data_IF_210132439398
#
_entry.id   IF_210132439398
#
_cell.length_a   1.000
_cell.length_b   1.000
_cell.length_c   1.000
_cell.angle_alpha   90.00
_cell.angle_beta   90.00
_cell.angle_gamma   90.00
#
_symmetry.space_group_name_H-M   'P 1'
#
loop_
_entity.id
_entity.type
_entity.pdbx_description
1 polymer ?
#
# COMPACT_ATOMS: atom_id res chain seq x y z
N UNK A 1 -15.45 -28.47 15.25
CA UNK A 1 -14.58 -28.20 13.77
C UNK A 1 -15.59 -26.97 12.62
N UNK A 2 -16.77 -26.99 12.66
CA UNK A 2 -16.86 -26.07 11.77
C UNK A 2 -16.92 -24.27 12.65
N UNK A 3 -17.00 -24.51 14.44
CA UNK A 3 -16.76 -22.87 14.65
C UNK A 3 -15.32 -22.32 14.83
N UNK A 4 -14.52 -23.32 14.43
CA UNK A 4 -12.67 -23.42 14.07
C UNK A 4 -11.87 -22.34 13.16
N UNK A 5 -12.97 -22.96 11.98
CA UNK A 5 -12.99 -23.00 10.37
C UNK A 5 -13.78 -21.28 10.72
N UNK A 6 -14.12 -21.37 10.78
CA UNK A 6 -15.38 -20.16 10.68
C UNK A 6 -14.76 -18.59 11.54
N UNK A 7 -13.78 -19.19 12.94
CA UNK A 7 -13.22 -18.06 13.61
C UNK A 7 -12.31 -17.60 12.45
N UNK A 8 -10.93 -18.78 12.09
CA UNK A 8 -9.85 -18.76 11.48
C UNK A 8 -10.57 -17.60 9.85
N UNK A 9 -11.48 -18.33 9.37
CA UNK A 9 -11.79 -17.34 8.02
C UNK A 9 -12.18 -15.78 8.33
N UNK A 10 -12.64 -15.64 9.52
CA UNK A 10 -13.21 -14.55 10.19
C UNK A 10 -11.77 -13.61 10.65
N UNK A 11 -10.73 -14.37 11.00
CA UNK A 11 -9.20 -13.75 11.53
C UNK A 11 -8.45 -13.10 9.91
N UNK A 12 -8.73 -14.03 9.14
CA UNK A 12 -7.89 -13.74 7.68
C UNK A 12 -8.67 -13.01 7.17
N UNK A 13 -9.54 -12.66 7.04
CA UNK A 13 -10.64 -11.17 6.25
C UNK A 13 -9.92 -10.32 7.18
N UNK A 14 -10.26 -10.01 8.19
CA UNK A 14 -9.99 -8.86 9.29
C UNK A 14 -8.48 -8.73 8.79
N UNK A 15 -7.57 -9.14 8.65
CA UNK A 15 -6.07 -9.39 8.40
C UNK A 15 -6.13 -8.87 7.25
N UNK A 16 -6.76 -9.15 6.20
CA UNK A 16 -6.50 -9.08 4.68
C UNK A 16 -7.56 -7.36 4.51
N UNK A 17 -8.44 -7.22 5.41
CA UNK A 17 -8.84 -6.20 5.06
C UNK A 17 -8.06 -4.98 5.65
N UNK A 18 -7.02 -4.99 6.89
CA UNK A 18 -6.05 -4.63 7.34
C UNK A 18 -4.94 -4.32 6.61
N UNK A 19 -4.64 -5.20 5.83
CA UNK A 19 -4.14 -5.25 4.83
C UNK A 19 -3.85 -4.53 3.17
N UNK A 20 -5.26 -4.30 2.79
CA UNK A 20 -5.56 -3.48 1.84
C UNK A 20 -5.70 -2.45 2.47
N UNK A 21 -6.14 -1.75 3.24
CA UNK A 21 -6.84 -0.42 3.62
C UNK A 21 -5.30 -0.12 4.02
N UNK A 22 -4.24 -0.57 4.42
CA UNK A 22 -2.81 0.10 4.58
C UNK A 22 -2.51 0.08 3.18
N UNK A 23 -2.33 -0.92 2.09
CA UNK A 23 -1.84 -0.40 0.85
C UNK A 23 -2.64 0.56 -0.07
N UNK A 24 -3.95 1.01 0.19
CA UNK A 24 -4.95 2.38 -0.02
C UNK A 24 -3.81 3.48 0.34
N UNK A 25 -3.67 3.19 1.29
CA UNK A 25 -3.61 4.38 2.44
C UNK A 25 -2.27 5.06 1.91
N UNK A 26 -1.04 4.07 1.50
CA UNK A 26 0.35 4.54 1.32
C UNK A 26 -0.18 5.02 -0.44
N UNK A 27 -0.91 3.95 -1.29
CA UNK A 27 -0.65 4.44 -2.36
C UNK A 27 -1.52 5.98 -2.61
N UNK A 28 -2.21 6.24 -1.61
CA UNK A 28 -3.04 7.59 -1.68
C UNK A 28 -1.65 8.63 -1.54
N UNK A 29 -1.29 8.55 -0.10
CA UNK A 29 0.21 9.35 0.08
C UNK A 29 1.61 9.17 -0.65
N UNK A 30 1.31 8.30 -1.84
CA UNK A 30 2.70 8.39 -3.13
C UNK A 30 1.60 9.16 -3.62
N UNK A 31 0.23 9.12 -4.32
CA UNK A 31 -0.07 9.81 -5.16
C UNK A 31 -0.25 11.99 -4.92
N UNK A 32 -0.90 11.85 -3.92
CA UNK A 32 -0.63 13.13 -3.29
C UNK A 32 0.65 13.99 -3.05
N UNK A 33 1.65 13.04 -2.81
CA UNK A 33 2.64 13.48 -2.79
C UNK A 33 3.69 14.23 -3.87
N UNK A 34 3.12 13.17 -5.36
CA UNK A 34 3.47 14.04 -6.35
C UNK A 34 2.99 14.98 -6.68
N UNK A 35 1.75 15.02 -6.43
CA UNK A 35 0.74 16.50 -6.82
C UNK A 35 1.63 17.78 -5.80
N UNK A 36 1.73 17.59 -4.46
CA UNK A 36 2.64 18.69 -3.95
C UNK A 36 3.55 18.65 -3.93
N UNK A 37 4.38 17.90 -4.64
CA UNK A 37 5.90 17.99 -5.30
C UNK A 37 5.99 19.18 -6.46
N UNK A 38 4.50 19.17 -7.26
CA UNK A 38 4.22 19.75 -8.25
C UNK A 38 4.50 21.56 -7.51
N UNK A 39 3.66 21.74 -6.65
CA UNK A 39 2.89 22.54 -6.36
C UNK A 39 4.11 23.44 -5.57
N UNK A 40 4.96 22.54 -4.86
CA UNK A 40 6.48 23.16 -3.97
C UNK A 40 7.22 23.71 -5.65
N UNK A 41 7.26 22.95 -6.53
CA UNK A 41 7.89 23.44 -7.35
C UNK A 41 7.29 24.82 -8.91
N UNK A 42 6.50 24.67 -8.52
CA UNK A 42 5.76 25.67 -9.68
C UNK A 42 5.65 26.91 -8.60
N UNK A 43 5.85 27.11 -7.08
CA UNK A 43 5.54 28.17 -6.67
C UNK A 43 7.40 28.65 -6.49
N UNK A 44 8.15 27.57 -6.33
CA UNK A 44 9.78 27.52 -6.53
C UNK A 44 10.01 28.44 -7.41
N UNK A 45 9.36 28.19 -8.97
CA UNK A 45 9.61 28.69 -10.03
C UNK A 45 9.44 30.03 -9.90
N UNK A 46 8.43 30.49 -9.18
CA UNK A 46 7.79 31.85 -9.58
C UNK A 46 8.77 32.93 -9.28
N UNK A 47 9.85 32.58 -7.82
CA UNK A 47 11.03 32.71 -7.39
C UNK A 47 11.75 33.25 -9.12
N UNK A 48 12.39 32.59 -9.26
CA UNK A 48 13.10 32.68 -10.78
C UNK A 48 12.11 33.22 -11.64
N UNK A 49 11.06 33.15 -11.75
CA UNK A 49 10.37 34.10 -12.98
C UNK A 49 10.49 35.31 -12.55
N UNK A 50 10.61 35.80 -10.79
CA UNK A 50 10.29 37.29 -11.08
C UNK A 50 11.94 37.41 -10.95
N UNK A 51 12.87 37.14 -10.75
CA UNK A 51 13.77 37.50 -11.21
C UNK A 51 14.35 37.49 -12.74
N UNK A 52 13.83 36.99 -13.20
CA UNK A 52 14.17 37.12 -14.92
C UNK A 52 13.39 37.78 -15.32
N UNK A 53 12.13 38.30 -15.32
CA UNK A 53 11.48 39.14 -15.57
C UNK A 53 12.00 40.74 -14.96
N UNK A 54 12.87 41.18 -13.85
CA UNK A 54 13.67 41.94 -13.32
C UNK A 54 14.81 42.46 -14.30
N UNK A 55 15.55 40.87 -14.63
CA UNK A 55 16.70 41.04 -15.17
C UNK A 55 16.19 40.86 -16.89
N UNK A 56 14.89 40.82 -17.16
CA UNK A 56 15.02 40.58 -18.76
C UNK A 56 14.42 42.83 -18.89
N UNK A 57 13.73 42.81 -18.13
CA UNK A 57 13.26 44.19 -18.01
C UNK A 57 14.41 45.65 -17.87
N UNK A 58 15.34 44.85 -17.08
CA UNK A 58 16.81 46.05 -16.94
C UNK A 58 17.30 45.68 -18.36
N UNK A 59 17.66 44.87 -19.08
CA UNK A 59 18.09 44.26 -20.25
C UNK A 59 17.21 45.15 -20.99
N UNK A 60 16.07 45.24 -21.31
CA UNK A 60 15.15 45.91 -22.45
C UNK A 60 15.83 47.76 -22.55
N UNK A 61 16.14 47.76 -21.02
CA UNK A 61 16.44 49.57 -21.40
C UNK A 61 17.28 49.83 -21.81
N UNK A 62 18.66 48.88 -21.53
CA UNK A 62 19.95 48.73 -22.43
C UNK A 62 19.83 48.42 -23.57
N UNK A 63 18.93 47.95 -24.56
CA UNK A 63 19.01 47.02 -25.92
C UNK A 63 19.84 48.68 -27.09
N UNK A 64 20.81 48.02 -27.69
CA UNK A 64 21.89 48.83 -28.46
C UNK A 64 20.92 48.96 -30.08
N UNK A 65 19.90 47.56 -30.34
CA UNK A 65 19.86 48.17 -31.26
C UNK A 65 17.95 47.44 -31.60
N UNK A 66 17.61 47.60 -32.41
CA UNK A 66 15.70 46.98 -32.24
C UNK A 66 16.07 45.52 -32.42
N UNK A 67 16.70 44.60 -32.98
CA UNK A 67 16.91 42.95 -32.92
C UNK A 67 17.13 42.68 -31.56
N UNK A 68 17.59 42.92 -30.71
CA UNK A 68 18.03 42.97 -29.33
C UNK A 68 16.48 43.22 -28.56
N UNK A 69 16.02 44.72 -28.70
CA UNK A 69 14.95 45.65 -28.05
C UNK A 69 13.78 44.19 -28.33
N UNK A 70 13.45 43.56 -29.44
CA UNK A 70 12.42 42.58 -29.42
C UNK A 70 12.83 41.54 -29.35
N UNK A 71 13.68 40.68 -28.92
CA UNK A 71 14.19 39.99 -28.81
C UNK A 71 13.84 39.65 -26.93
N UNK A 72 14.62 41.11 -26.15
CA UNK A 72 14.83 40.51 -24.85
C UNK A 72 13.07 41.54 -24.07
N UNK A 73 12.45 42.13 -25.39
CA UNK A 73 10.80 42.26 -24.90
C UNK A 73 10.33 41.02 -25.29
N UNK A 74 10.07 40.31 -25.86
CA UNK A 74 10.01 38.48 -25.69
C UNK A 74 9.70 37.90 -24.92
N UNK A 75 10.99 37.82 -24.02
CA UNK A 75 11.56 37.22 -23.16
C UNK A 75 11.30 38.00 -22.07
N UNK A 76 10.92 38.71 -21.63
CA UNK A 76 10.36 39.48 -20.43
C UNK A 76 8.46 39.15 -20.79
N UNK A 77 7.95 39.48 -21.83
CA UNK A 77 6.59 38.88 -21.96
C UNK A 77 5.96 37.54 -21.57
N UNK A 78 7.05 36.67 -22.37
CA UNK A 78 6.77 35.13 -21.88
C UNK A 78 7.15 34.77 -20.74
N UNK A 79 8.27 35.38 -19.76
CA UNK A 79 8.33 35.26 -18.45
C UNK A 79 6.72 35.65 -17.70
N UNK A 80 6.75 36.93 -17.95
CA UNK A 80 5.64 37.51 -16.94
C UNK A 80 4.64 36.74 -17.63
N UNK A 81 4.10 36.39 -18.39
CA UNK A 81 2.79 35.56 -18.94
C UNK A 81 2.97 33.96 -18.01
N UNK A 82 3.63 33.56 -18.20
CA UNK A 82 4.58 31.91 -17.17
C UNK A 82 3.82 32.23 -15.85
N UNK A 83 4.70 33.85 -15.47
CA UNK A 83 4.53 33.90 -13.85
C UNK A 83 2.95 34.44 -13.43
N UNK A 84 2.56 34.63 -14.30
CA UNK A 84 0.98 35.20 -13.77
C UNK A 84 0.08 33.60 -14.36
N UNK A 85 0.30 32.86 -15.32
CA UNK A 85 -0.11 32.13 -15.14
C UNK A 85 0.11 31.03 -14.11
N UNK A 86 1.04 30.62 -13.69
CA UNK A 86 1.63 30.00 -12.30
C UNK A 86 0.97 30.46 -11.17
N UNK A 87 0.89 31.72 -10.79
CA UNK A 87 0.46 32.72 -9.80
C UNK A 87 -1.19 32.26 -9.63
N UNK A 88 -1.78 32.18 -11.29
CA UNK A 88 -3.42 31.80 -11.24
C UNK A 88 -3.77 30.63 -10.41
N UNK A 89 -2.31 29.56 -11.10
CA UNK A 89 -2.66 28.30 -10.47
C UNK A 89 -2.32 27.35 -9.47
N UNK A 90 -1.55 28.34 -8.61
CA UNK A 90 -1.17 28.13 -7.11
C UNK A 90 -2.47 28.63 -6.57
N UNK A 91 -3.31 29.68 -6.93
CA UNK A 91 -4.41 30.51 -5.80
C UNK A 91 -5.65 29.25 -6.24
N UNK A 92 -5.71 28.93 -7.60
CA UNK A 92 -6.92 28.04 -7.88
C UNK A 92 -6.71 26.90 -8.41
N UNK A 93 -5.68 26.75 -8.56
CA UNK A 93 -5.72 25.26 -9.46
C UNK A 93 -5.47 25.40 -10.83
N UNK A 94 -5.39 24.41 -11.75
CA UNK A 94 -5.65 24.33 -12.74
C UNK A 94 -5.65 22.77 -13.15
N UNK A 95 -5.76 22.24 -14.66
CA UNK A 95 -6.17 21.27 -15.27
C UNK A 95 -5.05 20.36 -14.91
N UNK A 96 -3.95 20.67 -14.38
CA UNK A 96 -2.56 20.15 -14.04
C UNK A 96 -2.11 20.11 -12.63
N UNK A 97 -2.67 20.55 -12.21
CA UNK A 97 -2.78 20.77 -10.10
C UNK A 97 -4.19 21.13 -9.77
N UNK A 98 -4.10 20.24 -8.43
CA UNK A 98 -5.23 20.66 -7.30
C UNK A 98 -4.08 20.81 -6.15
N UNK A 99 -4.99 22.54 -5.85
CA UNK A 99 -4.74 23.21 -4.64
C UNK A 99 -5.53 23.15 -3.54
N UNK A 100 -6.64 22.66 -3.61
CA UNK A 100 -7.84 23.10 -2.63
C UNK A 100 -7.61 22.13 -1.33
N UNK A 101 -7.11 21.84 -1.45
CA UNK A 101 -6.76 21.16 0.03
C UNK A 101 -5.90 21.97 0.72
N UNK A 102 -4.60 22.45 -0.33
CA UNK A 102 -3.55 23.14 0.41
C UNK A 102 -3.72 24.44 1.07
N UNK A 103 -4.92 25.36 -0.29
CA UNK A 103 -5.55 26.55 0.20
C UNK A 103 -6.59 26.54 1.13
N UNK A 104 -6.70 25.58 1.98
CA UNK A 104 -7.66 25.55 3.38
C UNK A 104 -6.87 26.58 4.16
N UNK A 105 -5.20 26.04 4.28
CA UNK A 105 -4.15 27.16 4.89
C UNK A 105 -4.70 28.48 5.13
N UNK A 106 -5.17 28.96 6.50
CA UNK A 106 -5.16 30.12 6.96
C UNK A 106 -3.55 31.33 6.57
N UNK A 107 -2.73 30.46 7.15
CA UNK A 107 -1.59 31.10 6.71
C UNK A 107 -0.87 31.11 5.49
N UNK A 108 -1.47 29.80 4.36
CA UNK A 108 -1.44 30.33 2.90
C UNK A 108 -1.64 31.51 2.31
N UNK A 109 -3.14 31.84 2.83
CA UNK A 109 -3.74 32.67 2.25
C UNK A 109 -3.66 34.07 2.53
N UNK A 110 -3.18 34.20 3.71
CA UNK A 110 -2.41 35.35 4.30
C UNK A 110 -1.53 35.66 3.62
N UNK A 111 -0.68 34.89 3.67
CA UNK A 111 0.46 35.21 2.53
C UNK A 111 0.47 35.70 1.05
N UNK A 112 -0.55 35.15 0.64
CA UNK A 112 -1.42 35.38 -1.08
C UNK A 112 -1.84 36.86 -0.86
N UNK A 113 -2.64 36.95 0.54
CA UNK A 113 -2.73 38.55 0.36
C UNK A 113 -2.31 39.36 0.29
N UNK A 114 -0.49 38.94 0.97
CA UNK A 114 0.56 40.24 1.33
C UNK A 114 1.21 40.01 0.19
N UNK A 115 1.26 39.29 -0.66
CA UNK A 115 2.48 39.04 -2.42
C UNK A 115 1.33 39.62 -3.53
N UNK A 116 -0.21 39.61 -2.68
CA UNK A 116 -0.78 40.37 -4.35
C UNK A 116 -0.67 42.09 -4.72
N UNK A 117 0.25 42.98 -3.99
CA UNK A 117 0.26 44.11 -4.21
C UNK A 117 1.78 44.45 -5.24
N UNK A 118 2.78 43.86 -4.66
CA UNK A 118 3.62 43.43 -5.46
C UNK A 118 3.53 42.51 -6.87
N UNK A 119 2.83 41.97 -6.27
CA UNK A 119 2.68 40.70 -7.78
C UNK A 119 1.97 42.22 -8.66
N UNK A 120 0.70 42.18 -8.31
CA UNK A 120 0.11 43.19 -9.36
C UNK A 120 0.98 44.22 -9.87
N UNK A 121 1.86 45.13 -9.35
CA UNK A 121 2.91 45.93 -9.59
C UNK A 121 3.48 45.82 -10.55
N UNK A 122 4.38 44.71 -10.40
CA UNK A 122 5.13 43.86 -11.24
C UNK A 122 4.51 43.14 -12.72
N UNK A 123 3.39 43.02 -12.95
CA UNK A 123 2.20 42.56 -13.92
C UNK A 123 2.29 43.82 -14.64
N UNK A 124 1.32 44.84 -13.83
CA UNK A 124 1.15 46.05 -14.66
C UNK A 124 1.99 46.92 -15.32
N UNK A 125 3.17 46.97 -14.91
CA UNK A 125 4.56 47.71 -15.36
C UNK A 125 4.85 47.27 -16.43
N UNK A 126 4.83 45.45 -16.65
CA UNK A 126 5.32 45.05 -17.62
C UNK A 126 4.24 45.02 -18.88
N UNK A 127 2.85 44.84 -18.39
CA UNK A 127 1.84 45.39 -19.44
C UNK A 127 2.23 46.71 -19.90
N UNK A 128 2.35 47.86 -19.31
CA UNK A 128 3.08 48.92 -19.80
C UNK A 128 3.65 49.30 -20.85
N UNK A 129 4.64 47.78 -20.99
CA UNK A 129 5.81 47.88 -21.92
C UNK A 129 5.41 47.31 -23.23
N UNK A 130 4.46 46.25 -22.85
CA UNK A 130 4.09 45.20 -23.62
C UNK A 130 3.76 45.81 -25.11
N UNK A 131 3.30 46.88 -25.54
CA UNK A 131 2.67 47.44 -26.91
C UNK A 131 4.22 48.33 -27.33
N UNK A 132 4.78 48.55 -26.66
CA UNK A 132 5.54 50.11 -26.99
C UNK A 132 6.75 49.66 -27.93
N UNK A 133 7.17 49.91 -29.05
CA UNK A 133 7.80 49.54 -30.47
C UNK A 133 9.15 50.00 -30.00
N UNK A 134 10.42 49.70 -30.94
CA UNK A 134 11.62 49.80 -30.70
C UNK A 134 11.62 51.86 -31.02
N UNK A 135 11.43 52.11 -31.83
CA UNK A 135 11.52 53.48 -32.03
C UNK A 135 10.79 54.78 -31.15
N UNK A 136 9.47 54.40 -30.47
CA UNK A 136 8.84 54.78 -29.64
C UNK A 136 9.98 55.08 -28.30
N UNK A 137 10.76 54.07 -27.96
CA UNK A 137 11.69 53.51 -26.75
C UNK A 137 12.68 54.24 -27.03
N UNK A 138 13.16 55.29 -27.84
CA UNK A 138 14.49 55.64 -28.07
C UNK A 138 14.67 57.12 -27.10
N UNK A 139 12.80 57.79 -26.70
CA UNK A 139 12.63 58.94 -26.66
C UNK A 139 11.22 59.21 -26.32
N UNK A 140 11.13 60.60 -25.51
CA UNK A 140 9.89 61.06 -25.32
C UNK A 140 9.40 60.20 -24.14
N UNK A 141 7.96 60.70 -24.05
CA UNK A 141 6.91 59.99 -23.26
C UNK A 141 6.90 58.92 -23.19
N UNK A 142 7.02 57.45 -23.80
CA UNK A 142 7.26 56.24 -23.88
C UNK A 142 8.57 55.69 -23.70
N UNK A 143 9.47 56.13 -23.75
CA UNK A 143 11.03 56.02 -23.42
C UNK A 143 11.12 56.02 -21.52
N UNK A 144 10.45 57.22 -21.29
CA UNK A 144 10.29 57.16 -19.42
C UNK A 144 9.13 56.86 -19.14
N UNK A 145 8.26 56.42 -19.89
CA UNK A 145 7.03 55.10 -19.23
C UNK A 145 7.75 53.62 -19.37
N UNK A 146 8.84 53.27 -20.17
CA UNK A 146 10.01 51.92 -20.04
C UNK A 146 10.34 52.34 -18.68
N UNK A 147 11.28 53.47 -18.92
CA UNK A 147 11.98 53.75 -17.39
C UNK A 147 11.40 54.07 -16.13
N UNK A 148 9.73 54.11 -15.97
CA UNK A 148 9.14 53.89 -14.94
C UNK A 148 8.60 52.66 -14.87
N UNK A 149 8.46 52.04 -15.99
CA UNK A 149 8.13 50.26 -15.53
C UNK A 149 9.06 49.71 -14.94
N UNK A 150 10.26 49.71 -15.16
CA UNK A 150 11.35 48.98 -15.15
C UNK A 150 11.41 49.60 -13.59
N UNK A 151 11.56 50.44 -13.49
CA UNK A 151 11.53 51.09 -11.86
C UNK A 151 10.51 50.40 -10.61
N UNK A 152 9.47 50.22 -11.43
CA UNK A 152 8.19 49.70 -10.95
C UNK A 152 9.27 47.83 -10.67
N UNK A 153 9.05 47.44 -11.56
CA UNK A 153 9.44 46.11 -11.64
C UNK A 153 10.65 45.69 -10.17
N UNK A 154 12.03 46.47 -10.96
CA UNK A 154 12.99 46.34 -9.51
C UNK A 154 12.42 46.92 -8.29
N UNK A 155 12.13 47.60 -8.08
CA UNK A 155 11.92 48.27 -6.53
C UNK A 155 10.54 47.03 -5.99
N UNK A 156 9.94 46.75 -6.72
CA UNK A 156 8.69 45.47 -5.66
C UNK A 156 8.94 44.05 -6.26
N UNK A 157 10.53 43.55 -6.79
CA UNK A 157 11.05 42.11 -6.69
C UNK A 157 11.17 41.72 -5.53
N UNK A 158 11.89 42.27 -4.57
CA UNK A 158 12.71 41.79 -3.62
C UNK A 158 11.65 41.62 -2.82
N UNK A 159 10.54 42.27 -3.02
CA UNK A 159 9.15 42.00 -1.42
C UNK A 159 8.34 41.07 -1.94
N UNK A 160 8.29 40.68 -3.42
CA UNK A 160 7.44 39.96 -3.67
C UNK A 160 8.64 38.58 -3.67
N UNK A 161 9.42 38.41 -4.16
CA UNK A 161 10.56 37.63 -3.65
C UNK A 161 10.48 36.81 -2.29
N UNK A 162 10.85 37.86 -1.16
CA UNK A 162 10.50 37.23 -0.35
C UNK A 162 9.57 36.65 0.16
N UNK A 163 8.24 37.03 0.00
CA UNK A 163 7.03 36.48 0.23
C UNK A 163 6.66 35.53 -0.62
N UNK A 164 6.93 35.22 -1.41
CA UNK A 164 7.06 34.21 -2.61
C UNK A 164 7.85 33.06 -2.23
N UNK A 165 8.59 33.23 -1.39
CA UNK A 165 9.57 32.29 -0.82
C UNK A 165 8.92 31.77 0.75
N UNK A 166 8.65 32.79 1.50
CA UNK A 166 7.47 32.11 2.48
C UNK A 166 6.49 31.42 2.19
N UNK A 167 6.19 31.49 1.07
CA UNK A 167 4.89 30.81 -0.09
C UNK A 167 5.32 29.60 0.09
N UNK A 168 6.60 29.60 -0.41
CA UNK A 168 7.33 27.89 -0.83
C UNK A 168 7.34 27.12 0.27
N UNK A 169 8.00 27.83 1.41
CA UNK A 169 8.47 26.89 2.45
C UNK A 169 6.68 26.61 3.32
N UNK A 170 6.07 27.68 3.13
CA UNK A 170 4.29 26.97 3.44
C UNK A 170 3.98 25.65 2.63
N UNK A 171 3.76 25.85 2.03
CA UNK A 171 3.52 24.57 0.78
C UNK A 171 4.20 23.68 0.73
N UNK A 172 5.82 23.66 1.61
CA UNK A 172 6.52 22.19 1.63
C UNK A 172 6.21 21.87 3.36
N UNK A 173 6.28 22.70 4.15
CA UNK A 173 5.54 22.37 4.99
C UNK A 173 3.93 21.37 5.23
N UNK A 174 3.10 21.86 4.92
CA UNK A 174 1.97 21.23 4.23
C UNK A 174 1.71 19.98 3.95
N UNK A 175 2.71 19.76 2.90
CA UNK A 175 3.15 18.66 1.88
C UNK A 175 3.84 17.84 3.34
N UNK A 176 4.51 18.21 3.93
CA UNK A 176 5.60 17.32 5.06
C UNK A 176 4.36 16.75 6.08
N UNK A 177 3.49 17.61 6.61
CA UNK A 177 2.65 17.35 7.68
C UNK A 177 2.10 16.68 7.30
N UNK A 178 1.27 16.24 5.99
CA UNK A 178 0.29 15.45 5.44
C UNK A 178 1.14 14.00 5.13
N UNK A 179 2.30 13.91 4.92
CA UNK A 179 3.56 12.91 4.76
C UNK A 179 3.44 12.20 6.59
N UNK A 180 3.45 13.23 7.29
CA UNK A 180 4.05 12.52 8.90
C UNK A 180 2.42 11.68 9.05
N UNK A 181 1.50 12.45 9.03
CA UNK A 181 0.68 12.10 9.06
C UNK A 181 -0.18 10.70 8.91
N UNK A 182 0.41 10.72 7.60
CA UNK A 182 0.01 8.90 6.93
C UNK A 182 1.43 8.35 7.39
N UNK A 183 2.54 8.58 7.48
CA UNK A 183 3.00 8.21 7.96
C UNK A 183 2.99 7.15 9.55
N UNK A 184 2.68 8.29 10.28
CA UNK A 184 1.98 7.63 11.81
C UNK A 184 0.79 6.75 11.77
N UNK A 185 -0.29 6.87 10.90
CA UNK A 185 -1.21 6.12 10.45
C UNK A 185 -0.84 4.48 9.72
N UNK A 186 0.06 4.61 9.52
CA UNK A 186 0.59 3.25 8.96
C UNK A 186 1.63 2.21 9.81
N UNK A 187 2.36 2.92 11.00
CA UNK A 187 2.57 2.52 12.06
C UNK A 187 1.86 2.05 12.78
N UNK A 188 0.39 2.75 13.57
CA UNK A 188 -0.42 2.32 14.15
C UNK A 188 -1.20 0.69 13.21
N UNK A 189 -1.37 0.76 11.96
CA UNK A 189 -2.11 0.12 11.18
C UNK A 189 -1.20 -1.31 11.51
N UNK A 190 0.01 -0.86 11.55
CA UNK A 190 1.44 -1.89 11.52
C UNK A 190 1.38 -2.95 13.06
N UNK A 191 1.01 -1.83 14.15
CA UNK A 191 1.03 -2.90 15.34
C UNK A 191 -0.38 -3.33 14.89
N UNK A 192 -1.09 -2.86 15.03
CA UNK A 192 -2.80 -3.97 14.74
C UNK A 192 -2.55 -4.87 14.11
N UNK A 193 -2.32 -5.02 13.05
CA UNK A 193 -1.50 -6.12 12.12
C UNK A 193 -0.69 -7.35 13.24
N UNK A 194 0.42 -6.77 13.68
CA UNK A 194 1.14 -7.88 14.20
C UNK A 194 0.69 -8.26 15.85
N UNK A 195 -0.74 -7.39 16.26
CA UNK A 195 -1.25 -8.04 17.13
C UNK A 195 -2.10 -9.38 17.02
N UNK A 196 -2.74 -9.12 15.91
CA UNK A 196 -3.76 -10.08 15.25
C UNK A 196 -2.94 -11.28 15.10
N UNK A 197 -1.81 -11.23 14.21
CA UNK A 197 -1.01 -11.99 14.24
C UNK A 197 -0.76 -13.12 15.29
N UNK A 198 -0.16 -12.34 16.18
CA UNK A 198 0.06 -12.93 17.80
C UNK A 198 -1.08 -13.61 17.94
N UNK A 199 -2.59 -13.18 18.22
CA UNK A 199 -3.68 -13.80 18.12
C UNK A 199 -3.74 -14.86 17.81
N UNK A 200 -3.70 -14.25 16.40
CA UNK A 200 -4.13 -16.19 15.65
C UNK A 200 -3.04 -17.25 16.35
N UNK A 201 -2.04 -17.01 16.25
CA UNK A 201 -1.05 -17.75 17.21
C UNK A 201 -0.87 -18.23 18.46
N UNK A 202 -1.77 -17.44 19.13
CA UNK A 202 -1.97 -18.40 20.32
C UNK A 202 -3.18 -18.61 20.19
N UNK A 203 -4.53 -17.91 19.52
CA UNK A 203 -6.10 -18.59 20.23
C UNK A 203 -6.45 -19.65 18.63
N UNK A 204 -5.74 -19.90 17.34
CA UNK A 204 -6.04 -20.40 16.64
C UNK A 204 -4.76 -21.46 15.98
N UNK A 205 -3.57 -21.13 15.96
CA UNK A 205 -2.52 -21.97 15.34
C UNK A 205 -1.97 -23.23 16.47
N UNK A 206 -2.04 -22.89 17.96
CA UNK A 206 -1.64 -23.41 19.47
C UNK A 206 -2.77 -24.47 19.61
N UNK A 207 -4.13 -24.37 19.57
CA UNK A 207 -4.88 -25.36 20.23
C UNK A 207 -5.52 -26.24 19.04
N UNK A 208 -5.00 -25.58 17.72
CA UNK A 208 -5.33 -26.45 16.26
C UNK A 208 -3.83 -27.55 16.39
N UNK A 209 -2.45 -26.92 16.79
CA UNK A 209 -1.37 -28.11 17.12
C UNK A 209 -1.67 -29.22 18.03
N UNK A 210 -2.31 -28.55 19.04
CA UNK A 210 -2.70 -29.50 20.53
C UNK A 210 -3.50 -30.40 20.27
N UNK A 211 -4.41 -30.17 19.48
CA UNK A 211 -5.68 -30.97 19.00
C UNK A 211 -4.99 -32.12 18.14
N UNK A 212 -4.40 -31.63 17.18
CA UNK A 212 -3.71 -32.96 16.05
C UNK A 212 -3.05 -33.44 16.53
N UNK A 213 -1.84 -33.25 17.77
CA UNK A 213 -1.03 -33.80 18.41
C UNK A 213 -1.83 -34.88 19.46
N UNK A 214 -3.31 -34.84 20.23
CA UNK A 214 -3.40 -35.36 21.03
C UNK A 214 -4.35 -36.33 19.95
N UNK A 215 -5.27 -36.60 18.77
CA UNK A 215 -5.18 -37.03 17.62
C UNK A 215 -4.24 -38.63 17.05
N UNK A 216 -2.93 -37.74 17.17
CA UNK A 216 -2.01 -38.31 16.93
C UNK A 216 -1.78 -39.59 18.05
N UNK A 217 -1.75 -39.08 19.16
CA UNK A 217 -1.21 -39.91 20.75
C UNK A 217 -2.61 -41.11 21.09
N UNK A 218 -3.60 -40.72 19.91
CA UNK A 218 -4.71 -41.77 20.20
C UNK A 218 -4.86 -42.19 19.44
N UNK A 219 -4.38 -42.36 18.20
CA UNK A 219 -3.82 -43.66 16.87
C UNK A 219 -2.72 -44.12 17.50
N UNK A 220 -2.02 -43.67 18.06
CA UNK A 220 -0.52 -44.46 18.22
C UNK A 220 -1.05 -45.51 19.73
N UNK A 221 -2.20 -44.75 20.80
CA UNK A 221 -2.15 -45.64 21.43
C UNK A 221 -3.03 -47.02 20.93
N UNK A 222 -4.14 -46.38 20.37
CA UNK A 222 -4.77 -47.22 19.70
C UNK A 222 -4.28 -48.93 18.42
N UNK A 223 -3.14 -47.80 18.37
CA UNK A 223 -2.31 -49.30 17.16
C UNK A 223 -1.48 -49.77 18.07
N UNK A 224 -0.70 -49.34 19.24
CA UNK A 224 -0.26 -50.35 20.14
C UNK A 224 -1.24 -51.12 20.96
N UNK A 225 -2.52 -50.74 21.02
CA UNK A 225 -3.65 -51.61 21.37
C UNK A 225 -3.60 -52.98 20.91
N UNK A 226 -4.07 -52.82 19.26
CA UNK A 226 -4.48 -53.57 18.60
C UNK A 226 -3.32 -54.52 17.97
N UNK A 227 -1.96 -54.03 17.90
CA UNK A 227 -0.52 -55.03 17.89
C UNK A 227 -0.47 -55.81 19.49
N UNK A 228 -0.74 -55.60 20.81
CA UNK A 228 -0.80 -56.21 21.94
C UNK A 228 -1.63 -57.42 21.90
N UNK A 229 -3.38 -56.78 21.47
CA UNK A 229 -3.96 -58.54 21.15
C UNK A 229 -3.65 -59.25 20.18
N UNK A 230 -3.40 -58.79 18.84
CA UNK A 230 -2.44 -59.34 18.15
C UNK A 230 -1.55 -60.70 18.90
N UNK A 231 -0.81 -60.31 19.21
CA UNK A 231 0.54 -60.61 20.45
C UNK A 231 0.09 -61.44 21.64
N UNK A 232 -1.10 -61.11 21.92
CA UNK A 232 -1.30 -62.00 23.00
C UNK A 232 -2.09 -63.54 21.90
N UNK A 233 -3.13 -62.96 21.21
CA UNK A 233 -3.87 -64.51 20.21
C UNK A 233 -2.57 -65.01 19.62
N UNK A 234 -1.14 -64.68 19.69
CA UNK A 234 -0.08 -65.85 18.69
C UNK A 234 0.51 -66.48 20.19
N UNK A 235 -0.07 -66.35 21.65
CA UNK A 235 0.59 -66.77 22.58
C UNK A 235 0.23 -67.80 23.60
N UNK A 236 -1.39 -67.91 23.46
CA UNK A 236 -2.29 -68.72 24.02
C UNK A 236 -2.95 -69.40 22.81
N UNK A 237 -2.85 -70.89 22.97
CA UNK A 237 -3.78 -71.69 22.48
C UNK A 237 -5.03 -71.93 23.45
N UNK A 238 -4.88 -71.83 24.64
CA UNK A 238 -5.98 -71.86 25.76
C UNK A 238 -7.21 -71.65 26.10
N UNK A 239 -7.47 -70.52 25.98
CA UNK A 239 -8.92 -69.57 26.09
C UNK A 239 -9.40 -69.13 24.26
N UNK A 240 -10.17 -70.32 23.97
CA UNK A 240 -10.84 -69.81 22.72
C UNK A 240 -12.18 -68.76 22.34
N UNK A 241 -12.86 -68.63 23.49
CA UNK A 241 -14.16 -68.24 23.62
C UNK A 241 -13.91 -66.81 24.31
N UNK A 242 -12.60 -65.94 24.56
CA UNK A 242 -13.12 -65.17 24.92
C UNK A 242 -12.24 -63.93 23.95
N UNK A 243 -11.07 -64.98 23.55
CA UNK A 243 -10.09 -64.57 22.37
C UNK A 243 -11.18 -64.01 21.28
N UNK A 244 -12.46 -64.47 20.63
CA UNK A 244 -13.13 -64.16 19.99
C UNK A 244 -14.70 -63.55 20.26
N UNK A 245 -14.65 -63.44 21.08
CA UNK A 245 -15.40 -62.04 21.69
C UNK A 245 -14.57 -60.72 21.89
N UNK A 246 -13.33 -60.69 22.09
CA UNK A 246 -12.33 -59.59 21.93
C UNK A 246 -12.00 -59.41 21.03
N UNK A 247 -11.88 -60.10 19.73
CA UNK A 247 -11.74 -60.30 18.17
C UNK A 247 -12.84 -59.15 17.51
N UNK A 248 -14.30 -59.74 17.99
CA UNK A 248 -15.32 -58.85 17.91
C UNK A 248 -15.52 -58.06 18.33
N UNK A 249 -15.28 -57.11 19.35
CA UNK A 249 -15.09 -55.99 20.36
C UNK A 249 -13.93 -55.17 19.51
N UNK A 250 -12.66 -55.84 18.68
CA UNK A 250 -11.98 -55.13 17.82
C UNK A 250 -12.12 -54.81 16.80
N UNK A 251 -12.61 -55.70 15.96
CA UNK A 251 -12.85 -55.34 14.90
C UNK A 251 -14.43 -54.46 14.72
N UNK A 252 -15.67 -54.75 15.64
CA UNK A 252 -16.43 -53.55 16.17
C UNK A 252 -15.84 -52.22 16.11
N UNK A 253 -15.05 -51.70 17.20
CA UNK A 253 -14.30 -50.72 17.63
C UNK A 253 -13.83 -50.24 16.17
N UNK A 254 -12.94 -50.95 15.09
CA UNK A 254 -12.37 -50.89 13.77
C UNK A 254 -13.41 -50.16 12.67
N UNK A 255 -14.40 -50.79 12.70
CA UNK A 255 -15.49 -50.75 11.67
C UNK A 255 -16.10 -49.07 12.19
N UNK A 256 -16.53 -48.62 13.72
CA UNK A 256 -16.73 -47.82 14.18
C UNK A 256 -15.72 -46.66 13.45
N UNK A 257 -14.10 -46.72 13.55
CA UNK A 257 -13.25 -45.75 12.96
C UNK A 257 -13.27 -46.01 11.40
N UNK A 258 -13.29 -46.74 11.05
CA UNK A 258 -13.51 -46.47 9.32
C UNK A 258 -14.39 -45.87 9.01
N UNK A 259 -15.89 -45.99 9.25
CA UNK A 259 -16.94 -45.10 9.49
C UNK A 259 -16.60 -43.92 9.52
N UNK A 260 -15.91 -43.72 10.75
CA UNK A 260 -15.71 -42.06 11.30
C UNK A 260 -14.55 -41.72 10.15
N UNK A 261 -13.77 -41.96 9.89
CA UNK A 261 -12.30 -41.82 8.81
C UNK A 261 -13.22 -41.69 7.61
N UNK A 262 -14.13 -42.22 6.94
CA UNK A 262 -14.47 -42.67 5.82
C UNK A 262 -15.63 -40.48 5.59
N UNK A 263 -16.49 -40.76 6.99
CA UNK A 263 -16.94 -39.47 7.20
C UNK A 263 -16.09 -38.21 6.91
N UNK A 264 -15.13 -38.49 7.48
CA UNK A 264 -14.26 -37.15 7.90
C UNK A 264 -13.44 -37.07 6.05
N UNK A 265 -13.13 -38.21 5.03
CA UNK A 265 -12.53 -38.26 4.24
C UNK A 265 -13.56 -37.60 3.06
N UNK A 266 -15.01 -37.78 3.48
CA UNK A 266 -15.95 -37.71 2.58
C UNK A 266 -15.77 -35.52 2.49
N UNK A 267 -15.65 -35.41 4.05
CA UNK A 267 -16.03 -33.84 4.35
C UNK A 267 -14.45 -33.10 4.17
N UNK A 268 -13.34 -33.89 4.20
CA UNK A 268 -12.81 -32.95 3.28
C UNK A 268 -12.62 -32.51 1.93
N UNK A 269 -12.98 -34.07 1.08
CA UNK A 269 -13.21 -33.74 -0.32
C UNK A 269 -14.34 -32.71 -0.41
N UNK A 270 -15.58 -32.39 0.22
CA UNK A 270 -16.46 -31.22 0.12
C UNK A 270 -15.83 -30.08 0.57
N UNK A 271 -14.54 -30.32 1.53
CA UNK A 271 -14.10 -28.94 2.07
C UNK A 271 -13.64 -28.45 0.29
N UNK A 272 -12.57 -29.44 -0.26
CA UNK A 272 -11.36 -28.97 -1.00
C UNK A 272 -12.72 -28.81 -2.19
N UNK A 273 -13.79 -29.69 -2.95
CA UNK A 273 -14.64 -29.31 -3.88
C UNK A 273 -15.24 -27.65 -3.43
N UNK A 274 -15.27 -27.07 -2.35
CA UNK A 274 -15.64 -25.87 -1.89
C UNK A 274 -14.68 -24.47 -2.31
N UNK A 275 -13.56 -24.72 -2.54
CA UNK A 275 -12.21 -24.31 -2.81
C UNK A 275 -12.11 -23.67 -4.22
N UNK A 276 -13.12 -22.83 -5.01
CA UNK A 276 -12.55 -22.18 -5.83
C UNK A 276 -11.64 -21.31 -5.84
N UNK A 277 -10.06 -21.23 -5.68
CA UNK A 277 -9.38 -20.19 -5.50
C UNK A 277 -8.13 -20.22 -4.16
N UNK A 278 -7.25 -21.17 -4.35
CA UNK A 278 -5.81 -20.60 -4.07
C UNK A 278 -5.17 -21.64 -4.31
N UNK A 279 -3.82 -21.65 -5.31
CA UNK A 279 -3.51 -23.11 -6.28
C UNK A 279 -1.50 -22.98 -5.57
N UNK A 280 -1.74 -22.20 -4.87
CA UNK A 280 0.34 -22.74 -4.36
C UNK A 280 0.58 -23.39 -3.19
N UNK A 281 -0.28 -23.09 -1.87
CA UNK A 281 0.28 -23.70 -1.16
C UNK A 281 -0.60 -24.67 -0.04
N UNK A 282 -1.26 -24.89 -1.09
CA UNK A 282 -2.72 -26.15 -1.06
C UNK A 282 -1.69 -27.38 -1.41
N UNK A 283 -1.34 -27.14 -2.84
CA UNK A 283 -0.27 -28.46 -3.37
C UNK A 283 0.76 -28.61 -2.66
N UNK A 284 1.33 -28.12 -1.48
CA UNK A 284 2.62 -28.47 -1.37
C UNK A 284 2.23 -29.07 0.20
N UNK A 285 0.81 -28.79 0.67
CA UNK A 285 -0.01 -29.62 1.80
C UNK A 285 0.00 -30.75 1.16
N UNK A 286 -1.09 -30.77 0.04
CA UNK A 286 -1.88 -31.74 -0.35
C UNK A 286 -0.54 -33.29 -0.87
N UNK A 287 0.82 -32.64 -1.42
CA UNK A 287 2.00 -33.82 -1.58
C UNK A 287 2.53 -34.36 -0.16
N UNK A 288 2.50 -33.57 0.71
CA UNK A 288 3.05 -34.03 1.92
C UNK A 288 1.66 -35.33 2.75
N UNK A 289 1.12 -34.90 2.21
CA UNK A 289 -0.49 -35.48 2.97
C UNK A 289 -0.42 -37.18 1.99
N UNK A 290 -0.31 -36.88 0.37
CA UNK A 290 -0.78 -38.20 -0.38
C UNK A 290 0.52 -38.69 -0.19
N UNK A 291 2.25 -38.34 0.00
CA UNK A 291 3.56 -38.99 0.19
C UNK A 291 2.72 -40.26 1.68
N UNK A 292 2.13 -39.21 3.03
CA UNK A 292 1.68 -40.44 3.88
C UNK A 292 1.02 -41.39 3.87
N UNK A 293 -0.47 -40.71 3.58
CA UNK A 293 -1.50 -41.80 1.76
C UNK A 293 -0.77 -43.27 1.99
N UNK A 294 -0.06 -43.29 1.13
CA UNK A 294 0.95 -43.74 -0.25
C UNK A 294 2.10 -44.75 1.11
N UNK A 295 2.40 -44.34 2.01
CA UNK A 295 3.07 -45.10 3.17
C UNK A 295 2.36 -45.67 4.00
N UNK A 296 0.96 -44.83 4.68
CA UNK A 296 0.12 -45.96 4.90
C UNK A 296 -0.37 -47.02 4.03
N UNK A 297 -0.59 -47.26 3.16
CA UNK A 297 -1.59 -47.99 2.57
C UNK A 297 -0.14 -49.06 2.27
N UNK A 298 0.75 -48.85 1.79
CA UNK A 298 1.91 -49.81 1.58
C UNK A 298 1.85 -50.84 3.27
N UNK A 299 2.08 -49.76 3.96
CA UNK A 299 2.02 -50.38 5.55
C UNK A 299 0.62 -51.65 5.91
N UNK A 300 -0.60 -51.51 5.08
CA UNK A 300 -2.37 -51.87 5.66
C UNK A 300 -1.51 -52.57 4.60
N UNK A 301 -1.02 -52.91 3.35
CA UNK A 301 -1.11 -54.32 2.26
C UNK A 301 -0.04 -55.18 2.85
N UNK A 302 1.32 -54.93 3.74
CA UNK A 302 1.73 -55.54 3.92
C UNK A 302 1.61 -56.50 5.43
N UNK A 303 0.66 -55.49 5.93
CA UNK A 303 -0.01 -56.26 7.12
C UNK A 303 -1.13 -56.69 6.52
N UNK A 304 -1.84 -56.86 5.60
CA UNK A 304 -2.92 -57.65 4.97
C UNK A 304 -2.60 -59.24 4.34
N UNK A 305 -0.71 -58.93 3.82
CA UNK A 305 -0.10 -59.99 3.52
C UNK A 305 0.54 -60.90 4.42
N UNK A 306 0.68 -60.82 6.07
CA UNK A 306 0.94 -61.52 7.11
C UNK A 306 -0.25 -62.19 7.56
N UNK A 307 -1.16 -61.08 7.58
CA UNK A 307 -2.65 -61.88 8.46
C UNK A 307 -2.95 -63.13 7.07
N UNK A 308 -2.59 -63.07 5.78
CA UNK A 308 -3.09 -64.21 4.84
C UNK A 308 -1.73 -64.91 4.98
N UNK A 309 -0.90 -65.11 5.42
CA UNK A 309 0.16 -66.26 5.64
C UNK A 309 -0.13 -66.80 7.01
N UNK A 310 -0.83 -66.24 7.73
CA UNK A 310 -1.33 -66.79 9.51
C UNK A 310 -2.30 -67.84 9.22
N UNK A 311 -3.26 -67.30 8.10
CA UNK A 311 -4.47 -67.80 7.50
C UNK A 311 -3.94 -69.61 6.48
N UNK A 312 -2.99 -69.54 6.15
CA UNK A 312 -2.52 -70.65 6.03
C UNK A 312 -1.71 -71.64 6.18
N UNK A 313 -1.20 -70.89 7.66
CA UNK A 313 -0.46 -72.19 8.59
C UNK A 313 -1.23 -72.90 9.68
N UNK A 314 -2.41 -72.60 9.86
CA UNK A 314 -3.57 -73.41 10.47
C UNK A 314 -4.33 -73.82 9.43
#
# INVERSE_FOLDING_TARGET
MKKLSAQYLLFLAILTVAIITSQILVQKAISDSKTDSRIINISGRQRMLSQKITKAALKLQNSVNREEYYATKLELTNAADLWAQSHEALQHGSGSIDVSEMNKSAALNELFIQVQPYYSAILDAVDQVRDIGYSASQSGAEAERIHESIRTISNNEPSFLKLMNDITFEYDDLASQKVKELSQSEYYLLAVALVLIVLEAFFIFRPMFNTAKKKESEISELHDYVQKSISFLGKSQEDKTDATTQIAQAKEKIRVLKEANLELKQKLNDMENSKTIAKSEEVVKESQIDALNKKYEKKILNLEKELAKIKTSI
#
